data_IF_658516726323
#
_entry.id   IF_658516726323
#
_cell.length_a   1.000
_cell.length_b   1.000
_cell.length_c   1.000
_cell.angle_alpha   90.00
_cell.angle_beta   90.00
_cell.angle_gamma   90.00
#
_symmetry.space_group_name_H-M   'P 1'
#
loop_
_entity.id
_entity.type
_entity.pdbx_description
1 polymer ?
#
# COMPACT_ATOMS: atom_id res chain seq x y z
N UNK A 1 21.89 -28.10 -0.07
CA UNK A 1 20.38 -28.07 -0.28
C UNK A 1 19.64 -28.52 0.56
N UNK A 2 18.12 -28.85 0.85
CA UNK A 2 17.76 -29.57 1.83
C UNK A 2 16.81 -30.81 1.00
N UNK A 3 16.56 -32.01 1.08
CA UNK A 3 16.28 -33.18 0.15
C UNK A 3 14.73 -32.61 -0.69
N UNK A 4 14.40 -32.03 0.31
CA UNK A 4 12.95 -31.38 -0.42
C UNK A 4 12.74 -30.14 -1.66
N UNK A 5 13.98 -29.52 -1.44
CA UNK A 5 14.28 -28.59 -2.86
C UNK A 5 15.04 -29.34 -3.62
N UNK A 6 15.55 -29.87 -3.19
CA UNK A 6 16.00 -31.13 -4.41
C UNK A 6 15.03 -31.83 -5.32
N UNK A 7 13.91 -32.42 -4.78
CA UNK A 7 13.07 -33.23 -5.06
C UNK A 7 11.81 -32.01 -5.81
N UNK A 8 11.76 -30.92 -5.48
CA UNK A 8 11.01 -30.18 -5.98
C UNK A 8 11.47 -29.41 -7.69
N UNK A 9 12.83 -29.12 -7.31
CA UNK A 9 13.40 -28.97 -8.29
C UNK A 9 12.95 -30.37 -9.51
N UNK A 10 13.17 -31.42 -9.89
CA UNK A 10 12.77 -32.37 -10.13
C UNK A 10 11.48 -32.28 -10.65
N UNK A 11 10.26 -32.03 -9.64
CA UNK A 11 9.21 -32.15 -9.94
C UNK A 11 8.88 -30.88 -10.57
N UNK A 12 9.82 -29.75 -10.74
CA UNK A 12 9.53 -28.74 -11.37
C UNK A 12 9.83 -29.43 -13.56
N UNK A 13 10.92 -29.52 -13.37
CA UNK A 13 11.68 -30.07 -14.44
C UNK A 13 10.18 -31.22 -15.16
N UNK A 14 10.00 -32.42 -14.48
CA UNK A 14 9.05 -32.94 -14.68
C UNK A 14 7.54 -32.03 -15.61
N UNK A 15 7.29 -31.34 -14.73
CA UNK A 15 6.10 -30.50 -15.27
C UNK A 15 6.53 -29.75 -16.61
N UNK A 16 7.93 -28.98 -16.81
CA UNK A 16 8.12 -28.67 -17.63
C UNK A 16 8.14 -29.79 -19.07
N UNK A 17 8.90 -30.89 -18.68
CA UNK A 17 8.41 -31.87 -19.74
C UNK A 17 6.97 -32.60 -20.29
N UNK A 18 6.31 -32.26 -19.48
CA UNK A 18 4.92 -32.55 -19.39
C UNK A 18 3.77 -31.25 -20.28
N UNK A 19 4.67 -29.88 -20.79
CA UNK A 19 4.56 -28.80 -20.98
C UNK A 19 3.34 -27.97 -20.11
N UNK A 20 3.83 -28.02 -18.88
CA UNK A 20 3.07 -26.82 -17.53
C UNK A 20 4.12 -26.60 -16.80
N UNK A 21 4.47 -25.50 -18.02
CA UNK A 21 5.18 -24.59 -17.38
C UNK A 21 5.23 -23.37 -16.43
N UNK A 22 3.71 -22.80 -16.47
CA UNK A 22 3.11 -22.26 -15.35
C UNK A 22 3.22 -23.34 -14.08
N UNK A 23 2.84 -24.81 -13.95
CA UNK A 23 3.33 -25.08 -12.88
C UNK A 23 4.57 -25.63 -12.50
N UNK A 24 5.44 -25.94 -13.33
CA UNK A 24 6.87 -25.71 -12.78
C UNK A 24 7.25 -24.58 -12.24
N UNK A 25 6.58 -23.15 -12.98
CA UNK A 25 7.04 -22.05 -11.99
C UNK A 25 6.43 -22.27 -10.62
N UNK A 26 5.11 -22.35 -10.27
CA UNK A 26 4.92 -23.06 -8.95
C UNK A 26 5.30 -23.45 -8.36
N UNK A 27 5.74 -24.71 -8.32
CA UNK A 27 6.51 -25.60 -7.63
C UNK A 27 8.26 -24.95 -7.42
N UNK A 28 8.63 -24.51 -8.17
CA UNK A 28 10.42 -23.93 -8.11
C UNK A 28 10.66 -22.45 -7.52
N UNK A 29 8.97 -21.61 -7.67
CA UNK A 29 9.30 -20.41 -7.06
C UNK A 29 9.64 -20.07 -5.46
N UNK A 30 8.71 -21.24 -4.75
CA UNK A 30 9.24 -21.13 -3.02
C UNK A 30 10.69 -21.41 -2.85
N UNK A 31 11.22 -22.46 -3.63
CA UNK A 31 12.58 -22.57 -3.56
C UNK A 31 13.95 -21.58 -3.78
N UNK A 32 12.97 -20.69 -4.68
CA UNK A 32 14.31 -19.53 -5.08
C UNK A 32 14.21 -18.36 -4.17
N UNK A 33 12.63 -18.04 -3.77
CA UNK A 33 11.93 -16.71 -2.69
C UNK A 33 13.35 -16.65 -1.55
N UNK A 34 13.51 -15.27 -1.53
CA UNK A 34 14.73 -14.68 -0.63
C UNK A 34 14.05 -15.32 1.14
N UNK A 35 14.77 -16.03 1.37
CA UNK A 35 14.16 -16.24 3.09
C UNK A 35 15.68 -16.21 4.18
N UNK A 36 16.47 -15.22 3.45
CA UNK A 36 17.70 -14.92 4.38
C UNK A 36 18.82 -16.14 4.41
N UNK A 37 18.81 -16.86 3.54
CA UNK A 37 19.35 -18.48 3.67
C UNK A 37 20.85 -18.22 2.97
N UNK A 38 21.98 -18.59 3.10
CA UNK A 38 22.84 -18.83 2.79
C UNK A 38 22.92 -19.98 1.40
N UNK A 39 23.47 -19.77 0.41
CA UNK A 39 23.67 -20.60 -1.06
C UNK A 39 24.84 -20.39 -1.01
N UNK A 40 25.22 -22.46 -1.44
CA UNK A 40 26.25 -23.26 -1.85
C UNK A 40 25.90 -22.96 -3.39
N UNK A 41 27.34 -22.51 -3.93
CA UNK A 41 27.42 -21.99 -5.33
C UNK A 41 26.78 -23.81 -6.18
N UNK A 42 26.94 -24.68 -5.67
CA UNK A 42 26.33 -25.88 -6.62
C UNK A 42 24.70 -25.93 -6.45
N UNK A 43 24.12 -25.50 -5.07
CA UNK A 43 22.92 -25.50 -5.01
C UNK A 43 21.82 -24.38 -5.97
N UNK A 44 22.79 -23.15 -5.93
CA UNK A 44 22.20 -21.46 -6.45
C UNK A 44 22.44 -21.83 -7.74
N UNK A 45 23.63 -23.03 -8.38
CA UNK A 45 23.51 -22.66 -9.90
C UNK A 45 22.43 -23.83 -10.86
N UNK A 46 22.25 -24.97 -9.82
CA UNK A 46 21.12 -25.90 -10.64
C UNK A 46 19.79 -24.97 -9.83
N UNK A 47 19.78 -24.78 -9.21
CA UNK A 47 18.14 -23.75 -9.05
C UNK A 47 17.94 -23.02 -10.20
N UNK A 48 19.04 -21.92 -10.41
CA UNK A 48 19.05 -21.17 -11.55
C UNK A 48 19.15 -21.37 -12.66
N UNK A 49 19.56 -22.86 -12.81
CA UNK A 49 19.33 -23.87 -14.84
C UNK A 49 18.08 -23.77 -14.77
N UNK A 50 17.51 -24.47 -13.58
CA UNK A 50 15.91 -24.91 -13.60
C UNK A 50 15.23 -23.39 -13.87
N UNK A 51 15.53 -22.45 -13.26
CA UNK A 51 14.64 -21.04 -13.42
C UNK A 51 15.05 -20.52 -15.22
N UNK A 52 16.12 -20.94 -15.39
CA UNK A 52 16.58 -20.57 -16.73
C UNK A 52 15.24 -21.48 -17.83
N UNK A 53 15.47 -23.20 -17.67
CA UNK A 53 14.43 -23.53 -18.39
C UNK A 53 12.87 -23.03 -18.41
N UNK A 54 12.50 -22.57 -17.22
CA UNK A 54 10.97 -22.32 -17.23
C UNK A 54 10.98 -20.65 -17.77
N UNK A 55 12.19 -20.09 -17.73
CA UNK A 55 11.69 -18.69 -18.57
C UNK A 55 11.84 -18.41 -19.69
N UNK A 56 12.82 -19.79 -20.32
CA UNK A 56 12.98 -19.37 -21.96
C UNK A 56 11.66 -19.47 -22.51
N UNK A 57 10.59 -20.14 -21.78
CA UNK A 57 9.23 -20.49 -22.28
C UNK A 57 8.21 -19.42 -21.72
N UNK A 58 8.66 -18.57 -20.30
CA UNK A 58 7.60 -18.05 -19.89
C UNK A 58 7.75 -16.62 -20.52
N UNK A 59 8.78 -16.07 -20.40
CA UNK A 59 9.46 -14.72 -20.12
C UNK A 59 10.28 -14.58 -21.04
N UNK A 60 10.28 -14.78 -22.41
CA UNK A 60 11.03 -14.54 -23.71
C UNK A 60 12.78 -14.62 -23.76
N UNK A 61 13.38 -14.20 -24.73
CA UNK A 61 14.39 -14.49 -24.84
C UNK A 61 15.64 -13.64 -24.15
N UNK A 62 14.97 -12.04 -24.38
CA UNK A 62 15.72 -10.74 -23.71
C UNK A 62 15.79 -11.21 -22.37
N UNK A 63 14.31 -11.69 -21.36
CA UNK A 63 15.02 -11.73 -19.93
C UNK A 63 16.18 -12.73 -19.02
N UNK A 64 15.83 -14.04 -20.47
CA UNK A 64 16.43 -15.33 -20.05
C UNK A 64 17.72 -15.29 -20.25
N UNK A 65 18.21 -14.24 -20.63
CA UNK A 65 19.68 -13.71 -21.18
C UNK A 65 20.67 -13.22 -19.91
N UNK A 66 19.59 -12.58 -19.27
CA UNK A 66 20.23 -11.99 -17.25
C UNK A 66 20.01 -13.70 -16.54
N UNK A 67 19.11 -14.86 -16.87
CA UNK A 67 18.94 -15.36 -16.15
C UNK A 67 20.37 -16.50 -16.34
N UNK A 68 20.51 -17.05 -17.69
CA UNK A 68 21.96 -17.41 -17.99
C UNK A 68 22.83 -17.13 -17.94
N UNK A 69 23.41 -15.53 -17.98
CA UNK A 69 24.56 -15.01 -17.46
C UNK A 69 24.36 -15.22 -15.81
N UNK A 70 23.91 -15.64 -14.98
CA UNK A 70 23.84 -15.75 -13.69
C UNK A 70 24.44 -17.31 -13.49
N UNK A 71 23.67 -18.34 -14.40
CA UNK A 71 23.92 -19.46 -14.74
C UNK A 71 25.88 -19.82 -14.76
N UNK A 72 26.07 -19.09 -16.20
CA UNK A 72 27.52 -19.38 -16.69
C UNK A 72 28.79 -18.72 -15.38
N UNK A 73 27.75 -17.15 -14.47
CA UNK A 73 29.22 -16.76 -13.83
C UNK A 73 28.46 -16.20 -12.56
N UNK A 74 27.71 -17.20 -11.41
CA UNK A 74 27.03 -17.60 -10.60
C UNK A 74 28.05 -16.54 -9.53
N UNK A 75 28.84 -16.14 -9.65
CA UNK A 75 29.95 -15.16 -8.30
C UNK A 75 30.24 -13.65 -9.59
N UNK A 76 29.55 -13.27 -10.32
CA UNK A 76 29.52 -12.27 -11.06
C UNK A 76 28.55 -10.94 -10.38
N UNK A 77 28.88 -10.31 -9.80
CA UNK A 77 27.99 -9.06 -8.93
C UNK A 77 27.17 -8.56 -10.07
N UNK A 78 27.66 -8.14 -11.27
CA UNK A 78 27.21 -7.07 -12.42
C UNK A 78 25.75 -7.93 -12.87
N UNK A 79 26.37 -9.84 -13.25
CA UNK A 79 25.16 -10.64 -13.66
C UNK A 79 23.56 -10.20 -12.39
N UNK A 80 24.08 -10.45 -11.16
CA UNK A 80 23.69 -10.98 -10.17
C UNK A 80 22.46 -9.63 -10.15
N UNK A 81 23.13 -8.34 -10.09
CA UNK A 81 22.54 -6.99 -9.95
C UNK A 81 21.18 -7.08 -10.75
N UNK A 82 22.34 -7.28 -12.16
CA UNK A 82 21.02 -7.02 -13.25
C UNK A 82 19.72 -8.18 -13.40
N UNK A 83 19.71 -9.60 -13.35
CA UNK A 83 18.76 -10.05 -13.00
C UNK A 83 17.68 -9.74 -12.17
N UNK A 84 18.53 -9.41 -11.03
CA UNK A 84 18.13 -8.56 -9.49
C UNK A 84 16.99 -7.29 -10.05
N UNK A 85 17.34 -6.71 -10.53
CA UNK A 85 16.21 -5.65 -10.93
C UNK A 85 15.73 -5.86 -12.23
N UNK A 86 15.90 -6.86 -13.17
CA UNK A 86 15.06 -7.31 -14.38
C UNK A 86 13.98 -8.35 -13.44
N UNK A 87 14.22 -9.02 -12.62
CA UNK A 87 13.10 -9.83 -12.05
C UNK A 87 12.45 -8.46 -10.60
N UNK A 88 12.76 -7.90 -10.58
CA UNK A 88 11.86 -6.29 -9.43
C UNK A 88 10.95 -6.20 -10.85
N UNK A 89 11.35 -5.62 -11.74
CA UNK A 89 11.11 -4.65 -13.07
C UNK A 89 9.43 -6.04 -13.23
N UNK A 90 9.60 -7.16 -13.39
CA UNK A 90 8.83 -8.24 -13.81
C UNK A 90 8.32 -8.29 -12.28
N UNK A 91 8.01 -8.00 -11.37
CA UNK A 91 6.82 -7.58 -10.08
C UNK A 91 7.41 -9.22 -9.35
N UNK A 92 8.30 -9.59 -9.09
CA UNK A 92 8.86 -10.66 -9.03
C UNK A 92 10.23 -10.20 -7.71
N UNK A 93 9.40 -9.30 -6.47
CA UNK A 93 10.75 -8.75 -5.56
C UNK A 93 11.43 -9.88 -4.95
N UNK A 94 10.59 -10.95 -4.12
CA UNK A 94 11.09 -12.30 -3.42
C UNK A 94 12.32 -13.19 -4.23
N UNK A 95 12.38 -13.42 -5.64
CA UNK A 95 13.26 -14.00 -6.05
C UNK A 95 14.43 -12.44 -6.76
N UNK A 96 14.21 -11.55 -6.96
CA UNK A 96 14.97 -10.48 -6.77
C UNK A 96 15.59 -10.62 -5.91
N UNK A 97 15.36 -10.40 -4.43
CA UNK A 97 16.02 -10.41 -3.63
C UNK A 97 16.59 -11.67 -3.15
N UNK A 98 16.58 -12.42 -3.40
CA UNK A 98 17.65 -14.02 -3.57
C UNK A 98 18.91 -13.74 -4.50
N UNK A 99 18.71 -13.05 -5.95
CA UNK A 99 20.03 -12.75 -6.67
C UNK A 99 20.84 -11.15 -6.02
N UNK A 100 19.99 -10.48 -5.56
CA UNK A 100 20.54 -9.25 -4.66
C UNK A 100 21.27 -9.70 -3.56
N UNK A 101 20.79 -10.60 -3.01
CA UNK A 101 21.93 -10.98 -1.95
C UNK A 101 22.91 -11.57 -2.03
N UNK A 102 22.71 -12.66 -3.12
CA UNK A 102 24.11 -13.11 -3.36
C UNK A 102 25.05 -12.05 -3.89
N UNK A 103 24.60 -10.80 -4.46
CA UNK A 103 25.47 -9.86 -5.46
C UNK A 103 26.15 -9.03 -3.74
N UNK A 104 25.54 -8.96 -3.09
CA UNK A 104 25.52 -8.06 -1.71
C UNK A 104 26.72 -8.69 -0.59
N UNK A 105 26.72 -10.05 -0.78
CA UNK A 105 27.68 -11.27 0.27
C UNK A 105 28.89 -11.11 -0.85
N UNK A 106 28.76 -10.78 -1.91
CA UNK A 106 29.85 -10.81 -2.94
C UNK A 106 30.81 -9.21 -3.14
N UNK A 107 29.77 -8.17 -2.31
CA UNK A 107 30.66 -7.16 -3.03
C UNK A 107 29.37 -6.07 -1.84
N UNK A 108 29.87 -6.44 -0.28
CA UNK A 108 29.34 -5.78 0.71
C UNK A 108 29.05 -4.65 0.79
N UNK A 109 30.18 -4.11 0.23
CA UNK A 109 30.33 -2.51 0.06
C UNK A 109 29.44 -1.56 -1.03
N UNK A 110 28.72 -1.99 -2.23
CA UNK A 110 28.36 -1.47 -3.32
C UNK A 110 26.65 -1.11 -2.56
N UNK A 111 26.94 0.32 -2.56
CA UNK A 111 25.76 0.53 -2.08
C UNK A 111 24.63 0.61 -2.79
N UNK A 112 24.35 0.19 -4.58
CA UNK A 112 23.86 -0.21 -5.59
C UNK A 112 22.68 -1.35 -5.27
N UNK A 113 24.07 -2.13 -5.53
CA UNK A 113 23.29 -3.69 -4.57
C UNK A 113 22.62 -3.31 -3.37
N UNK A 114 22.84 -2.84 -2.44
CA UNK A 114 22.48 -2.96 -1.05
C UNK A 114 21.33 -2.06 -1.10
N UNK A 115 21.01 -0.95 -2.12
CA UNK A 115 19.49 -0.34 -1.81
C UNK A 115 18.38 -1.29 -3.00
N UNK A 116 19.00 -1.50 -3.97
CA UNK A 116 18.41 -2.48 -4.69
C UNK A 116 17.40 -4.03 -4.25
N UNK A 117 18.71 -4.21 -3.08
CA UNK A 117 18.09 -5.68 -1.96
C UNK A 117 17.33 -5.24 -1.03
N UNK A 118 17.38 -3.64 -0.73
CA UNK A 118 16.66 -3.16 0.50
C UNK A 118 14.77 -2.65 -0.58
N UNK A 119 15.08 -2.14 -1.65
CA UNK A 119 13.74 -2.20 -2.19
C UNK A 119 12.88 -3.17 -2.87
N UNK A 120 13.67 -4.16 -2.86
CA UNK A 120 12.93 -5.77 -2.76
C UNK A 120 12.63 -6.15 -1.61
N UNK A 121 12.86 -5.73 -0.55
CA UNK A 121 12.57 -5.84 0.58
C UNK A 121 11.53 -5.61 1.37
N UNK A 122 11.34 -3.84 0.87
CA UNK A 122 10.35 -3.19 1.04
C UNK A 122 9.13 -3.93 0.83
N UNK A 123 8.73 -4.03 -0.92
CA UNK A 123 7.53 -4.39 -1.78
C UNK A 123 7.35 -5.93 -0.69
N UNK A 124 8.37 -6.55 -0.42
CA UNK A 124 7.92 -7.79 0.69
C UNK A 124 7.44 -7.34 2.15
N UNK A 125 7.26 -6.32 2.22
CA UNK A 125 7.34 -5.93 3.93
C UNK A 125 8.36 -6.39 4.74
N UNK A 126 9.20 -6.33 4.65
CA UNK A 126 10.50 -7.59 5.08
C UNK A 126 11.22 -6.02 5.73
N UNK A 127 10.57 -4.87 6.05
CA UNK A 127 11.35 -3.47 6.81
C UNK A 127 12.71 -3.85 7.51
N UNK A 128 12.29 -4.93 8.53
CA UNK A 128 13.00 -4.74 9.94
C UNK A 128 14.81 -5.40 9.42
N UNK A 129 14.54 -6.62 8.61
CA UNK A 129 15.79 -7.64 7.68
C UNK A 129 16.40 -6.04 6.75
N UNK A 130 15.82 -5.13 5.82
CA UNK A 130 16.13 -4.12 5.17
C UNK A 130 17.23 -3.23 6.72
N UNK A 131 16.57 -2.80 7.20
CA UNK A 131 16.96 -1.75 8.56
C UNK A 131 18.45 -2.87 8.98
N UNK A 132 18.19 -4.18 9.18
CA UNK A 132 19.46 -4.65 9.69
C UNK A 132 20.66 -5.08 8.83
N UNK A 133 20.63 -4.95 7.22
CA UNK A 133 20.99 -4.92 6.23
C UNK A 133 21.79 -3.49 6.33
N UNK A 134 21.30 -2.74 6.47
CA UNK A 134 21.88 -1.08 6.08
C UNK A 134 22.46 -0.50 7.62
N UNK A 135 21.84 -1.37 8.53
CA UNK A 135 22.82 -0.94 9.99
C UNK A 135 23.80 -1.69 10.11
N UNK A 136 24.36 -3.28 9.33
CA UNK A 136 25.36 -3.38 8.97
C UNK A 136 26.48 -3.31 8.46
N UNK A 137 26.37 -1.61 7.17
CA UNK A 137 26.87 -1.10 6.71
C UNK A 137 27.01 0.54 6.84
N UNK A 138 27.33 0.50 8.10
CA UNK A 138 27.60 2.11 8.54
C UNK A 138 28.00 3.14 7.63
N UNK A 139 29.34 2.30 6.57
CA UNK A 139 29.96 3.12 5.90
C UNK A 139 29.48 3.58 4.79
N UNK A 140 28.18 2.80 4.41
CA UNK A 140 27.63 2.70 3.15
C UNK A 140 26.66 3.47 3.43
N UNK A 141 25.79 3.30 4.68
CA UNK A 141 24.73 4.78 4.69
C UNK A 141 25.78 5.65 5.07
N UNK A 142 27.00 6.09 5.78
CA UNK A 142 27.31 7.55 5.88
C UNK A 142 27.81 7.80 4.43
N UNK A 143 27.88 7.27 3.35
CA UNK A 143 28.48 7.89 2.05
C UNK A 143 27.36 7.82 1.07
N UNK A 144 26.25 7.25 1.50
CA UNK A 144 25.13 7.02 -0.15
C UNK A 144 24.03 7.82 1.08
N UNK A 145 23.66 8.71 0.20
CA UNK A 145 22.24 9.30 0.66
C UNK A 145 20.98 8.45 0.82
N UNK A 146 20.59 7.77 -0.39
CA UNK A 146 19.77 7.00 -0.89
C UNK A 146 19.51 6.00 0.56
N UNK A 147 20.79 4.96 0.14
CA UNK A 147 21.03 3.75 1.47
C UNK A 147 20.74 4.78 3.32
N UNK A 148 20.79 6.35 3.63
CA UNK A 148 20.36 6.86 4.65
C UNK A 148 18.86 7.05 4.55
N UNK A 149 18.53 7.46 3.38
CA UNK A 149 16.79 7.59 3.16
C UNK A 149 16.30 6.27 3.71
N UNK A 150 16.96 5.20 3.12
CA UNK A 150 16.07 3.76 2.99
C UNK A 150 16.03 3.41 4.93
N UNK A 151 16.94 3.67 5.06
CA UNK A 151 17.49 3.48 6.37
C UNK A 151 16.71 3.76 7.78
N UNK A 152 16.21 5.17 7.71
CA UNK A 152 15.16 6.17 7.96
C UNK A 152 14.25 6.00 7.50
N UNK A 153 13.33 5.28 6.59
CA UNK A 153 12.11 5.30 5.88
C UNK A 153 11.83 3.49 6.55
N UNK A 154 12.62 2.54 6.00
CA UNK A 154 12.46 1.41 6.76
C UNK A 154 12.48 1.10 8.42
N UNK A 155 12.95 2.31 9.16
CA UNK A 155 12.74 1.69 10.41
C UNK A 155 11.35 2.25 11.45
N UNK A 156 10.67 3.62 10.19
CA UNK A 156 10.07 4.13 10.71
C UNK A 156 8.47 2.98 10.07
N UNK A 157 8.65 2.18 8.91
CA UNK A 157 7.73 1.07 8.68
C UNK A 157 8.22 -0.17 9.55
N UNK A 158 9.25 -0.05 10.66
CA UNK A 158 9.38 -0.93 11.53
C UNK A 158 9.32 -0.47 12.89
N UNK A 159 8.38 0.55 13.16
CA UNK A 159 7.96 1.21 14.39
C UNK A 159 9.46 2.18 14.88
N UNK A 160 10.60 1.66 14.14
CA UNK A 160 11.52 2.82 15.39
C UNK A 160 11.59 3.95 15.06
N UNK A 161 11.35 4.84 15.80
CA UNK A 161 11.37 6.81 15.44
C UNK A 161 12.32 6.94 15.83
N UNK A 162 13.39 6.51 16.23
CA UNK A 162 14.49 6.96 16.71
C UNK A 162 15.75 6.95 15.63
N UNK A 163 15.92 5.92 15.26
CA UNK A 163 16.75 5.77 13.72
C UNK A 163 16.40 7.16 12.97
N UNK A 164 15.38 7.25 12.81
CA UNK A 164 14.94 8.73 11.60
C UNK A 164 15.32 10.16 12.21
N UNK A 165 15.46 10.25 13.71
CA UNK A 165 15.38 11.39 14.46
C UNK A 165 16.89 11.25 14.25
N UNK A 166 17.53 10.32 14.19
CA UNK A 166 19.26 11.07 14.53
C UNK A 166 19.54 11.07 13.33
N UNK A 167 19.18 10.32 12.10
CA UNK A 167 19.74 10.40 10.54
C UNK A 167 18.66 11.98 9.89
N UNK A 168 17.83 12.52 10.08
CA UNK A 168 16.91 13.73 10.08
C UNK A 168 17.78 14.62 9.57
N UNK A 169 18.79 15.00 10.37
CA UNK A 169 19.74 16.52 10.44
C UNK A 169 20.88 16.11 9.25
N UNK A 170 20.95 14.39 8.63
CA UNK A 170 21.77 14.48 8.09
C UNK A 170 21.21 14.88 6.02
N UNK A 171 20.19 13.68 6.57
CA UNK A 171 19.23 13.84 5.52
C UNK A 171 19.10 15.37 4.83
N UNK A 172 18.66 16.47 5.61
CA UNK A 172 18.48 17.56 5.42
C UNK A 172 19.70 18.26 4.38
N UNK A 173 20.93 17.85 4.79
CA UNK A 173 22.25 18.26 3.90
C UNK A 173 22.51 17.47 2.73
N UNK A 174 23.20 18.15 2.05
CA UNK A 174 24.00 17.50 0.93
C UNK A 174 23.15 17.96 -0.37
N UNK A 175 23.86 17.54 -1.41
CA UNK A 175 23.45 17.52 -2.68
C UNK A 175 23.30 15.91 -2.99
N UNK A 176 21.83 16.12 -3.26
CA UNK A 176 20.85 14.72 -3.87
C UNK A 176 19.79 15.01 -4.36
N UNK A 177 19.33 14.14 -5.54
CA UNK A 177 18.19 14.82 -6.47
C UNK A 177 16.88 14.58 -5.54
N UNK A 178 16.07 15.21 -5.24
CA UNK A 178 14.43 14.99 -4.66
C UNK A 178 15.33 15.07 -3.11
N UNK A 179 16.66 14.89 -2.95
CA UNK A 179 16.66 15.43 -1.50
C UNK A 179 15.70 15.91 -0.42
N UNK A 180 14.62 17.35 -1.26
CA UNK A 180 13.84 18.25 -0.04
C UNK A 180 12.56 17.56 0.03
N UNK A 181 12.16 16.58 -1.12
CA UNK A 181 11.15 15.81 -0.67
C UNK A 181 11.08 13.75 0.03
N UNK A 182 12.25 13.93 -0.13
CA UNK A 182 12.36 12.58 0.38
C UNK A 182 12.98 12.85 2.22
N UNK A 183 13.57 13.94 2.18
CA UNK A 183 14.09 14.36 3.60
C UNK A 183 12.62 14.87 4.33
N UNK A 184 11.76 15.67 3.31
CA UNK A 184 10.54 16.53 4.05
C UNK A 184 9.60 15.07 4.54
N UNK A 185 9.37 14.40 3.82
CA UNK A 185 8.96 12.99 3.83
C UNK A 185 9.19 12.59 5.41
N UNK A 186 10.53 11.76 5.79
CA UNK A 186 11.02 11.88 7.21
C UNK A 186 10.61 12.31 7.84
N UNK A 187 10.50 14.10 7.86
CA UNK A 187 10.78 15.22 8.91
C UNK A 187 8.82 14.83 9.27
N UNK A 188 8.29 15.16 7.68
CA UNK A 188 6.49 15.26 7.84
C UNK A 188 6.11 14.15 9.02
N UNK A 189 6.69 12.50 8.33
CA UNK A 189 6.40 11.51 9.07
C UNK A 189 6.60 11.75 10.54
N UNK A 190 7.58 12.15 11.22
CA UNK A 190 8.29 12.25 12.65
C UNK A 190 7.34 13.10 13.20
N UNK A 191 6.92 14.79 12.56
CA UNK A 191 6.46 16.14 13.23
C UNK A 191 4.89 14.66 13.43
N UNK A 192 4.18 14.91 12.70
CA UNK A 192 2.75 13.82 12.82
C UNK A 192 2.90 12.75 13.93
N UNK A 193 3.84 11.79 14.17
CA UNK A 193 4.07 10.74 15.16
C UNK A 193 4.20 12.13 16.48
N UNK A 194 4.75 12.89 16.58
CA UNK A 194 5.11 13.44 17.52
C UNK A 194 3.68 14.66 17.81
N UNK A 195 3.13 15.32 16.96
CA UNK A 195 1.66 15.60 17.31
C UNK A 195 0.93 14.44 17.47
N UNK A 196 0.59 13.08 18.03
CA UNK A 196 -0.29 12.47 18.27
C UNK A 196 0.49 11.32 19.61
N UNK A 197 1.45 11.59 20.13
CA UNK A 197 2.35 10.81 20.89
C UNK A 197 1.56 10.76 22.22
N UNK A 198 0.58 11.41 22.66
CA UNK A 198 -0.31 11.58 23.66
C UNK A 198 -1.32 10.99 23.63
N UNK A 199 -1.78 10.69 22.41
CA UNK A 199 -3.25 10.05 22.14
C UNK A 199 -2.78 8.82 21.30
N UNK A 200 -2.14 8.58 20.40
CA UNK A 200 -1.77 7.18 19.97
C UNK A 200 -0.57 6.50 20.72
N UNK A 201 -0.47 4.99 20.44
CA UNK A 201 0.49 4.45 21.08
C UNK A 201 1.54 4.26 19.95
N UNK A 202 1.17 4.21 18.73
CA UNK A 202 1.89 3.85 17.45
C UNK A 202 2.68 2.33 18.18
N UNK A 203 1.85 1.13 18.66
CA UNK A 203 2.75 -0.16 18.63
C UNK A 203 1.92 -0.84 16.98
N UNK A 204 2.11 -2.16 17.55
CA UNK A 204 1.62 -2.90 16.56
C UNK A 204 0.36 -3.00 16.03
N UNK A 205 -0.26 -2.77 16.90
CA UNK A 205 -1.74 -2.56 16.81
C UNK A 205 -2.49 -1.06 16.34
N UNK A 206 -1.99 -0.45 16.37
CA UNK A 206 -2.34 1.09 16.34
C UNK A 206 -2.40 1.16 15.32
N UNK A 207 -3.03 0.78 14.21
CA UNK A 207 -3.36 0.96 12.50
C UNK A 207 -3.87 2.44 12.85
N UNK A 208 -4.72 3.08 13.13
CA UNK A 208 -5.17 4.52 13.12
C UNK A 208 -4.21 5.66 13.38
N UNK A 209 -3.48 5.46 14.59
CA UNK A 209 -2.33 6.15 14.57
C UNK A 209 -1.15 6.06 13.30
N UNK A 210 -0.49 5.01 12.98
CA UNK A 210 0.14 4.80 11.56
C UNK A 210 -0.53 5.27 10.37
N UNK A 211 -1.64 5.21 10.04
CA UNK A 211 -2.02 5.42 8.87
C UNK A 211 -2.24 7.04 9.25
N UNK A 212 -2.37 7.88 10.18
CA UNK A 212 -2.07 9.13 10.23
C UNK A 212 -0.45 9.12 10.33
N UNK A 213 0.13 8.71 10.44
CA UNK A 213 2.23 9.13 10.93
C UNK A 213 2.14 9.29 9.53
N UNK A 214 2.15 8.40 8.17
CA UNK A 214 1.88 7.88 7.21
C UNK A 214 1.86 8.42 6.00
N UNK A 215 0.48 8.96 5.98
CA UNK A 215 0.04 9.80 5.12
C UNK A 215 -0.96 11.25 5.57
N UNK A 216 -0.75 11.71 6.53
CA UNK A 216 -1.62 12.80 7.37
C UNK A 216 -2.87 12.64 6.97
N UNK A 217 -3.42 11.89 6.26
CA UNK A 217 -5.19 11.27 6.78
C UNK A 217 -5.55 10.63 8.00
N UNK A 218 -6.84 10.35 7.75
CA UNK A 218 -7.51 10.08 8.80
C UNK A 218 -7.90 8.55 8.79
N UNK A 219 -8.31 7.85 9.43
CA UNK A 219 -8.76 6.65 9.22
C UNK A 219 -10.01 6.23 10.43
N UNK A 220 -11.00 6.37 9.75
CA UNK A 220 -12.14 6.21 10.78
C UNK A 220 -12.87 5.31 11.19
N UNK A 221 -12.48 4.50 10.80
CA UNK A 221 -13.18 2.80 11.40
C UNK A 221 -12.23 1.92 11.14
N UNK A 222 -12.26 1.04 12.02
CA UNK A 222 -11.32 -0.33 12.56
C UNK A 222 -12.64 -1.42 12.51
N UNK A 223 -12.39 -2.45 11.42
CA UNK A 223 -12.35 -3.53 11.82
C UNK A 223 -12.81 -3.88 12.88
N UNK A 224 -13.69 -4.84 13.89
CA UNK A 224 -13.73 -5.42 14.95
C UNK A 224 -13.58 -6.82 14.53
N UNK A 225 -13.11 -7.31 13.65
CA UNK A 225 -12.84 -8.89 13.27
C UNK A 225 -11.22 -8.75 13.00
N UNK A 226 -10.30 -9.81 13.15
CA UNK A 226 -9.13 -10.15 12.40
C UNK A 226 -8.04 -9.81 13.43
N UNK A 227 -8.14 -9.27 14.51
CA UNK A 227 -7.46 -8.73 15.25
C UNK A 227 -6.03 -9.95 15.26
N UNK A 228 -6.63 -11.14 15.98
CA UNK A 228 -5.63 -11.88 16.57
C UNK A 228 -5.01 -12.83 15.06
N UNK A 229 -5.20 -12.10 13.97
CA UNK A 229 -5.03 -12.79 12.73
C UNK A 229 -4.46 -11.98 11.82
N UNK A 230 -3.68 -10.77 12.25
CA UNK A 230 -2.92 -9.97 12.03
C UNK A 230 -3.67 -8.87 10.91
N UNK A 231 -4.82 -8.50 10.89
CA UNK A 231 -5.52 -7.63 10.09
C UNK A 231 -5.38 -6.77 10.82
N UNK A 232 -5.26 -6.61 12.16
CA UNK A 232 -5.05 -4.96 13.01
C UNK A 232 -6.66 -3.45 12.64
N UNK A 233 -7.57 -4.27 12.42
CA UNK A 233 -8.36 -3.13 12.24
C UNK A 233 -8.79 -3.13 10.49
N UNK A 234 -8.24 -3.74 9.83
CA UNK A 234 -8.75 -4.07 8.12
C UNK A 234 -9.55 -5.22 8.25
N UNK A 235 -9.93 -4.87 6.91
CA UNK A 235 -11.53 -5.98 6.34
C UNK A 235 -10.52 -6.76 5.53
N UNK A 236 -10.41 -8.25 5.81
CA UNK A 236 -9.86 -9.05 4.79
C UNK A 236 -10.92 -9.36 3.91
N UNK A 237 -11.89 -9.55 3.93
CA UNK A 237 -13.35 -9.65 2.79
C UNK A 237 -14.51 -8.61 3.86
N UNK A 238 -15.21 -7.96 3.08
CA UNK A 238 -16.26 -7.36 3.89
C UNK A 238 -17.20 -7.48 2.29
N UNK A 239 -18.55 -7.58 3.18
CA UNK A 239 -19.73 -7.53 2.03
C UNK A 239 -20.46 -5.98 2.87
N UNK A 240 -19.96 -4.51 2.00
CA UNK A 240 -19.86 -3.50 2.78
C UNK A 240 -21.95 -3.26 2.94
N UNK A 241 -22.26 -2.59 4.10
CA UNK A 241 -23.51 -2.42 4.05
C UNK A 241 -23.94 -0.87 4.24
N UNK A 242 -25.47 -1.28 4.01
CA UNK A 242 -25.91 0.03 4.23
C UNK A 242 -25.76 1.27 5.79
N UNK A 243 -25.46 0.18 6.87
CA UNK A 243 -25.21 1.01 7.73
C UNK A 243 -23.51 1.11 7.98
N UNK A 244 -22.54 0.34 7.55
CA UNK A 244 -21.14 1.15 7.66
C UNK A 244 -20.84 2.26 6.60
N UNK A 245 -21.65 2.17 5.46
CA UNK A 245 -22.09 3.74 4.66
C UNK A 245 -22.27 5.10 5.81
N UNK A 246 -23.46 4.37 6.66
CA UNK A 246 -23.66 5.56 7.18
C UNK A 246 -23.00 6.00 8.79
N UNK A 247 -22.51 4.79 8.91
CA UNK A 247 -21.51 4.94 10.37
C UNK A 247 -20.05 5.75 9.52
N UNK A 248 -19.50 5.24 8.39
CA UNK A 248 -19.02 6.06 7.77
C UNK A 248 -19.33 7.39 7.45
N UNK A 249 -20.15 7.87 7.27
CA UNK A 249 -20.46 9.38 7.16
C UNK A 249 -20.77 10.09 8.69
N UNK A 250 -20.87 9.52 9.89
CA UNK A 250 -20.97 10.27 10.79
C UNK A 250 -19.70 10.25 11.61
N UNK A 251 -19.03 9.32 11.10
CA UNK A 251 -17.73 9.82 12.10
C UNK A 251 -16.88 10.36 11.14
N UNK A 252 -16.93 10.95 9.63
CA UNK A 252 -16.62 11.79 8.76
C UNK A 252 -16.82 13.18 9.76
N UNK A 253 -18.78 12.98 9.62
CA UNK A 253 -18.88 14.81 10.43
C UNK A 253 -18.15 14.88 11.93
N UNK A 254 -18.07 13.83 12.55
CA UNK A 254 -17.29 14.29 13.80
C UNK A 254 -16.06 14.42 13.45
N UNK A 255 -15.29 14.14 12.30
CA UNK A 255 -13.81 14.51 12.13
C UNK A 255 -14.18 15.84 11.69
N UNK A 256 -14.98 16.09 10.96
CA UNK A 256 -15.13 17.12 10.59
C UNK A 256 -14.87 18.44 11.36
N UNK A 257 -15.71 18.47 12.37
CA UNK A 257 -15.88 19.12 13.38
C UNK A 257 -14.94 19.36 13.98
N UNK A 258 -14.14 18.38 14.67
CA UNK A 258 -12.64 18.38 15.64
C UNK A 258 -11.64 19.17 14.66
N UNK A 259 -11.14 19.35 13.68
CA UNK A 259 -11.01 19.93 12.71
C UNK A 259 -11.26 21.27 12.66
N UNK A 260 -12.28 21.80 12.57
CA UNK A 260 -12.99 23.00 12.11
C UNK A 260 -13.65 23.40 10.73
N UNK A 261 -13.46 22.75 10.12
CA UNK A 261 -13.80 22.40 8.69
C UNK A 261 -15.67 22.54 8.12
N UNK A 262 -15.25 24.21 7.68
CA UNK A 262 -16.99 24.42 7.54
C UNK A 262 -17.05 23.41 6.09
N UNK A 263 -18.20 23.35 5.62
CA UNK A 263 -18.11 22.29 4.56
C UNK A 263 -19.59 22.95 3.43
N UNK A 264 -18.91 23.66 2.49
CA UNK A 264 -20.31 24.67 1.95
C UNK A 264 -20.89 24.04 0.80
N UNK A 265 -20.39 23.14 0.39
CA UNK A 265 -20.91 22.07 -0.82
C UNK A 265 -20.45 20.93 -0.68
N UNK A 266 -20.98 19.60 -0.86
CA UNK A 266 -20.55 18.38 -1.61
C UNK A 266 -20.09 17.87 -3.00
N UNK A 267 -19.21 17.62 -3.31
CA UNK A 267 -19.24 16.95 -5.14
C UNK A 267 -19.42 15.89 -4.63
N UNK A 268 -20.42 15.41 -5.86
CA UNK A 268 -20.43 13.80 -6.19
C UNK A 268 -19.23 14.09 -7.89
N UNK A 269 -18.81 12.72 -7.79
CA UNK A 269 -18.09 11.97 -8.64
C UNK A 269 -18.83 11.55 -9.59
N UNK A 270 -18.33 11.36 -10.68
CA UNK A 270 -19.08 10.25 -11.36
C UNK A 270 -19.75 8.48 -11.24
N UNK A 271 -18.88 8.04 -10.86
CA UNK A 271 -19.22 6.87 -10.36
C UNK A 271 -20.07 6.93 -9.34
N UNK A 272 -21.47 5.56 -9.42
CA UNK A 272 -22.80 5.57 -9.07
C UNK A 272 -22.46 5.28 -7.28
N UNK A 273 -21.61 4.56 -6.49
CA UNK A 273 -21.23 4.72 -5.50
C UNK A 273 -21.43 6.03 -4.98
N UNK A 274 -20.35 6.37 -5.25
CA UNK A 274 -19.58 8.10 -4.92
C UNK A 274 -20.44 9.43 -4.93
N UNK A 275 -21.85 8.91 -5.93
CA UNK A 275 -23.02 10.02 -6.14
C UNK A 275 -23.81 9.43 -4.82
N UNK A 276 -24.06 8.28 -5.07
CA UNK A 276 -25.03 7.79 -3.64
C UNK A 276 -24.59 8.42 -2.14
N UNK A 277 -23.26 8.13 -2.26
CA UNK A 277 -22.75 8.83 -0.69
C UNK A 277 -22.63 10.07 -0.72
N UNK A 278 -22.16 11.00 -2.31
CA UNK A 278 -22.27 12.28 -1.78
C UNK A 278 -23.47 13.26 -1.65
N UNK A 279 -24.62 12.26 -2.50
CA UNK A 279 -26.31 12.57 -2.41
C UNK A 279 -26.75 12.31 -0.85
N UNK A 280 -26.41 11.36 -0.08
CA UNK A 280 -26.75 11.51 1.31
C UNK A 280 -25.88 12.35 2.16
N UNK A 281 -24.47 12.92 1.77
CA UNK A 281 -24.01 13.90 2.67
C UNK A 281 -24.42 15.05 2.38
N UNK A 282 -24.88 15.51 1.29
CA UNK A 282 -25.72 16.73 0.83
C UNK A 282 -26.85 16.96 1.83
N UNK A 283 -27.93 15.58 1.97
CA UNK A 283 -29.03 15.28 2.59
C UNK A 283 -28.46 15.69 4.07
N UNK A 284 -27.88 15.29 4.38
CA UNK A 284 -27.06 15.02 5.65
C UNK A 284 -26.71 16.14 6.24
N UNK A 285 -26.18 17.22 5.72
CA UNK A 285 -25.25 18.88 5.97
C UNK A 285 -26.34 19.81 5.93
N UNK A 286 -27.26 19.41 5.14
CA UNK A 286 -28.43 20.63 4.38
C UNK A 286 -27.13 21.42 3.46
N UNK A 287 -26.92 20.77 2.74
CA UNK A 287 -25.70 21.53 1.80
C UNK A 287 -25.89 21.32 0.37
N UNK A 288 -25.78 22.36 -0.72
CA UNK A 288 -25.91 22.45 -2.57
C UNK A 288 -24.86 20.67 -2.91
N UNK A 289 -25.79 19.76 -3.60
CA UNK A 289 -24.63 19.05 -4.11
C UNK A 289 -24.22 19.33 -5.58
N UNK A 290 -22.99 19.30 -5.98
CA UNK A 290 -22.52 19.76 -7.20
C UNK A 290 -21.75 18.59 -7.95
N UNK A 291 -22.24 18.03 -8.99
CA UNK A 291 -21.19 17.03 -9.86
C UNK A 291 -19.73 17.70 -10.43
N UNK A 292 -18.98 16.32 -10.75
CA UNK A 292 -17.54 16.61 -10.56
C UNK A 292 -17.67 17.17 -12.18
N UNK A 293 -16.83 18.06 -13.08
CA UNK A 293 -16.77 18.09 -13.98
C UNK A 293 -15.25 17.67 -14.57
N UNK A 294 -15.17 17.04 -15.80
CA UNK A 294 -14.32 16.57 -16.48
C UNK A 294 -12.90 17.54 -16.46
N UNK A 295 -13.14 18.76 -16.18
CA UNK A 295 -12.45 20.11 -15.89
C UNK A 295 -11.90 19.98 -14.30
N UNK A 296 -12.51 19.39 -13.74
CA UNK A 296 -12.10 19.36 -12.10
C UNK A 296 -12.65 20.27 -11.52
N UNK A 297 -12.45 20.55 -10.13
CA UNK A 297 -12.84 21.70 -9.40
C UNK A 297 -11.83 21.80 -8.37
N UNK A 298 -11.43 23.05 -8.20
CA UNK A 298 -10.83 23.87 -6.95
C UNK A 298 -11.53 24.71 -5.96
N UNK A 299 -12.39 24.65 -5.85
CA UNK A 299 -13.31 25.36 -4.73
C UNK A 299 -13.83 24.69 -3.48
N UNK A 300 -13.65 25.27 -2.05
CA UNK A 300 -13.95 25.12 -1.03
C UNK A 300 -15.16 23.94 -1.14
N UNK A 301 -15.07 22.56 -0.60
CA UNK A 301 -16.20 21.88 -0.25
C UNK A 301 -16.08 19.88 -0.08
N UNK A 302 -16.39 19.17 0.52
CA UNK A 302 -16.13 17.64 0.49
C UNK A 302 -16.17 16.85 -0.47
N UNK A 303 -15.09 16.55 -0.94
CA UNK A 303 -15.85 15.51 -2.21
C UNK A 303 -15.15 14.01 -1.86
N UNK A 304 -16.62 13.63 -2.22
CA UNK A 304 -17.11 11.87 -1.90
C UNK A 304 -16.97 11.41 -3.39
N UNK A 305 -15.63 10.47 -2.66
CA UNK A 305 -15.72 8.99 -3.51
C UNK A 305 -16.04 7.57 -2.47
N UNK A 306 -17.00 6.39 -2.95
CA UNK A 306 -16.70 5.54 -2.54
C UNK A 306 -15.42 4.72 -2.56
N UNK A 307 -15.05 4.45 -3.51
CA UNK A 307 -13.47 4.01 -3.76
C UNK A 307 -12.94 5.00 -4.68
N UNK A 308 -11.52 4.88 -4.39
CA UNK A 308 -10.55 5.93 -5.79
C UNK A 308 -10.58 4.82 -6.91
N UNK A 309 -10.21 3.28 -6.58
CA UNK A 309 -9.83 2.39 -7.87
C UNK A 309 -10.90 2.63 -8.49
N UNK A 310 -11.73 2.71 -8.69
CA UNK A 310 -13.05 2.94 -9.29
C UNK A 310 -13.33 4.24 -10.44
N UNK A 311 -12.59 4.79 -10.21
CA UNK A 311 -12.45 6.12 -11.03
C UNK A 311 -11.40 6.12 -12.17
N UNK A 312 -11.63 6.70 -12.81
CA UNK A 312 -10.90 7.02 -14.70
C UNK A 312 -9.95 7.65 -14.30
N UNK A 313 -8.56 7.74 -15.15
CA UNK A 313 -7.35 8.45 -14.71
C UNK A 313 -7.60 9.78 -14.83
N UNK A 314 -8.31 10.23 -15.72
CA UNK A 314 -8.71 11.75 -15.93
C UNK A 314 -8.96 12.74 -14.56
N UNK A 315 -10.01 11.69 -14.06
CA UNK A 315 -10.16 12.19 -12.76
C UNK A 315 -9.52 12.19 -11.30
N UNK A 316 -8.60 10.75 -10.80
CA UNK A 316 -7.38 10.92 -10.28
C UNK A 316 -6.76 11.61 -10.53
N UNK A 317 -6.28 12.03 -11.71
CA UNK A 317 -4.94 13.45 -11.45
C UNK A 317 -6.00 14.56 -10.80
N UNK A 318 -7.14 15.42 -11.73
CA UNK A 318 -7.77 16.39 -11.19
C UNK A 318 -7.70 16.27 -9.46
N UNK A 319 -7.72 14.98 -8.79
CA UNK A 319 -7.83 14.92 -7.17
C UNK A 319 -6.46 14.66 -6.78
N UNK A 320 -5.68 14.37 -7.07
CA UNK A 320 -4.10 14.47 -6.62
C UNK A 320 -3.79 15.55 -6.20
N UNK A 321 -3.99 17.11 -6.38
CA UNK A 321 -3.58 17.80 -5.59
C UNK A 321 -4.52 18.38 -4.70
N UNK A 322 -3.66 19.27 -3.25
CA UNK A 322 -4.63 19.72 -2.92
C UNK A 322 -5.31 21.45 -2.56
N UNK A 323 -6.29 21.77 -2.72
CA UNK A 323 -6.82 23.03 -3.28
C UNK A 323 -7.41 23.78 -1.41
N UNK A 324 -7.14 24.91 -1.31
CA UNK A 324 -7.50 25.53 0.26
C UNK A 324 -9.48 25.07 0.36
N UNK A 325 -9.29 25.09 1.36
CA UNK A 325 -10.40 24.14 1.54
C UNK A 325 -11.61 23.31 1.17
N UNK A 326 -10.96 22.45 0.48
CA UNK A 326 -11.66 21.28 -0.79
C UNK A 326 -10.82 19.90 0.60
N UNK A 327 -11.67 18.93 0.93
CA UNK A 327 -11.31 17.98 1.67
C UNK A 327 -11.73 16.64 0.91
N UNK A 328 -10.57 15.63 0.46
CA UNK A 328 -11.29 14.59 -0.31
C UNK A 328 -11.71 13.12 0.73
N UNK A 329 -12.96 12.76 0.56
CA UNK A 329 -13.04 11.42 1.63
C UNK A 329 -13.42 10.04 0.71
N UNK A 330 -12.42 9.39 0.86
CA UNK A 330 -13.23 8.05 0.47
C UNK A 330 -13.26 7.37 1.10
N UNK A 331 -14.88 6.01 0.70
CA UNK A 331 -15.25 5.42 1.84
C UNK A 331 -14.78 4.20 2.22
N UNK A 332 -14.38 3.39 1.24
CA UNK A 332 -13.28 2.25 0.94
C UNK A 332 -12.23 2.73 0.27
N UNK A 333 -11.06 1.78 0.84
CA UNK A 333 -9.37 1.73 0.32
C UNK A 333 -9.21 -0.05 0.65
N UNK A 334 -8.49 0.08 -0.71
CA UNK A 334 -7.75 -1.45 -0.83
C UNK A 334 -6.42 -0.92 0.14
N UNK A 335 -5.77 -2.22 1.16
CA UNK A 335 -4.65 -1.80 1.37
C UNK A 335 -3.73 -3.03 1.19
N UNK A 336 -4.05 -3.84 -0.01
CA UNK A 336 -3.13 -4.44 -0.51
C UNK A 336 -2.59 -4.35 -1.69
N UNK A 337 -3.03 -3.01 -2.03
CA UNK A 337 -2.01 -2.34 -3.33
C UNK A 337 -1.53 -1.01 -3.22
N UNK A 338 -0.14 -0.17 -3.33
CA UNK A 338 -0.12 1.09 -3.79
C UNK A 338 -1.43 1.60 -4.42
N UNK A 339 -1.52 3.10 -3.83
CA UNK A 339 -2.71 3.79 -4.98
C UNK A 339 -1.68 5.57 -5.02
N UNK A 340 -1.18 5.95 -5.63
CA UNK A 340 -0.94 6.84 -6.33
C UNK A 340 -1.20 8.44 -5.17
N UNK A 341 -2.17 8.17 -4.80
CA UNK A 341 -2.41 9.29 -3.23
C UNK A 341 -3.27 8.40 -2.12
N UNK A 342 -3.38 9.19 -1.45
CA UNK A 342 -4.21 8.95 0.17
C UNK A 342 -5.77 9.99 0.01
N UNK A 343 -6.91 9.73 0.11
CA UNK A 343 -7.73 10.70 0.10
C UNK A 343 -7.68 11.40 1.76
N UNK A 344 -7.95 12.43 2.19
CA UNK A 344 -7.44 13.17 3.34
C UNK A 344 -8.58 12.68 4.75
N UNK A 345 -9.15 11.73 4.11
CA UNK A 345 -9.79 10.82 5.15
C UNK A 345 -10.46 9.78 4.37
N UNK A 346 -10.12 8.20 4.91
CA UNK A 346 -10.47 6.90 4.35
C UNK A 346 -11.65 6.58 5.53
N UNK A 347 -12.61 6.01 5.32
CA UNK A 347 -13.54 5.22 6.25
C UNK A 347 -13.08 4.16 6.63
N UNK A 348 -12.70 2.77 5.95
CA UNK A 348 -12.03 1.36 6.20
C UNK A 348 -11.23 1.20 5.11
N UNK A 349 -10.16 0.38 5.45
CA UNK A 349 -9.45 -0.86 4.64
C UNK A 349 -10.04 -2.00 4.27
N UNK A 350 -9.85 -2.16 3.20
CA UNK A 350 -10.29 -3.50 2.30
C UNK A 350 -9.50 -4.10 1.64
N UNK A 351 -9.20 -6.04 1.61
CA UNK A 351 -8.65 -6.52 0.62
C UNK A 351 -9.68 -6.77 -0.57
N UNK A 352 -10.78 -7.47 0.14
CA UNK A 352 -11.95 -7.46 -0.94
C UNK A 352 -13.06 -7.17 -0.09
N UNK A 353 -13.75 -6.33 -1.40
CA UNK A 353 -15.02 -5.68 -0.90
C UNK A 353 -16.37 -5.42 -1.78
N UNK A 354 -17.36 -5.96 -1.60
CA UNK A 354 -18.54 -5.92 -2.36
C UNK A 354 -19.82 -4.25 -1.88
N UNK A 355 -20.13 -3.33 -2.79
CA UNK A 355 -20.45 -2.84 -2.21
C UNK A 355 -22.35 -2.47 -2.34
N UNK A 356 -22.80 -2.27 -1.44
CA UNK A 356 -24.23 -2.32 -0.81
C UNK A 356 -25.31 -2.17 -1.94
N UNK A 357 -24.83 -1.79 -2.78
CA UNK A 357 -25.62 -1.64 -4.24
C UNK A 357 -25.28 -3.11 -5.49
N UNK A 358 -24.39 -4.10 -4.88
CA UNK A 358 -23.87 -4.97 -5.91
C UNK A 358 -24.54 -6.37 -5.39
N UNK A 359 -24.43 -6.95 -6.34
CA UNK A 359 -25.47 -8.76 -5.77
C UNK A 359 -24.19 -8.76 -4.71
N UNK A 360 -25.12 -8.90 -3.34
CA UNK A 360 -24.20 -9.84 -2.08
C UNK A 360 -24.91 -11.30 -2.17
N UNK A 361 -23.87 -11.82 -1.31
CA UNK A 361 -23.86 -13.28 -1.09
C UNK A 361 -25.12 -13.25 0.54
N UNK A 362 -25.63 -14.20 0.63
CA UNK A 362 -26.64 -14.06 1.93
C UNK A 362 -27.25 -15.42 1.54
N UNK A 363 -27.13 -15.81 2.77
CA UNK A 363 -27.58 -17.82 3.51
C UNK A 363 -29.01 -17.62 3.21
N UNK A 364 -29.97 -18.49 2.33
CA UNK A 364 -31.16 -18.89 1.99
C UNK A 364 -31.88 -18.84 3.42
N UNK A 365 -32.50 -18.22 4.24
CA UNK A 365 -32.97 -18.80 5.40
C UNK A 365 -33.82 -20.20 5.15
N UNK A 366 -34.54 -20.59 4.64
CA UNK A 366 -35.08 -21.44 4.28
C UNK A 366 -34.62 -23.07 3.99
N UNK A 367 -33.20 -22.46 2.91
CA UNK A 367 -32.92 -23.92 2.03
C UNK A 367 -31.67 -24.35 2.76
N UNK A 368 -31.03 -22.71 3.72
CA UNK A 368 -29.52 -22.90 4.15
C UNK A 368 -28.24 -22.93 2.83
N UNK A 369 -28.71 -22.63 1.60
CA UNK A 369 -27.75 -22.22 0.12
C UNK A 369 -27.29 -20.82 0.56
N UNK A 370 -26.10 -20.45 0.53
CA UNK A 370 -25.59 -19.46 -0.26
C UNK A 370 -26.31 -18.90 -1.61
N UNK A 371 -26.89 -17.89 -1.74
CA UNK A 371 -27.97 -17.64 -2.90
C UNK A 371 -26.94 -15.94 -3.07
N UNK A 372 -27.36 -15.31 -4.51
CA UNK A 372 -26.70 -14.30 -4.61
C UNK A 372 -27.95 -12.91 -4.91
N UNK A 373 -27.94 -12.01 -3.92
CA UNK A 373 -29.37 -11.35 -3.80
C UNK A 373 -29.07 -10.43 -5.84
N UNK A 374 -30.02 -9.85 -5.64
CA UNK A 374 -29.62 -8.79 -7.11
C UNK A 374 -29.51 -7.40 -6.57
N UNK A 375 -28.28 -7.12 -7.40
CA UNK A 375 -28.29 -5.43 -7.15
C UNK A 375 -29.17 -4.76 -7.23
N UNK A 376 -28.39 -3.47 -6.05
CA UNK A 376 -29.95 -2.56 -6.00
C UNK A 376 -29.69 -1.71 -7.38
N UNK A 377 -31.16 -1.78 -8.22
CA UNK A 377 -30.89 -0.48 -9.54
C UNK A 377 -31.70 0.58 -9.20
N UNK A 378 -31.97 1.02 -8.00
CA UNK A 378 -32.73 1.80 -7.50
C UNK A 378 -31.79 3.46 -7.89
N UNK A 379 -32.77 4.53 -8.24
CA UNK A 379 -32.22 5.87 -8.24
C UNK A 379 -31.30 6.16 -6.99
N UNK A 380 -29.93 6.53 -7.30
CA UNK A 380 -28.87 7.25 -6.32
C UNK A 380 -29.88 7.59 -5.10
N UNK A 381 -30.82 9.09 -5.51
CA UNK A 381 -31.17 9.77 -4.77
C UNK A 381 -32.05 8.71 -3.60
N UNK A 382 -32.73 7.40 -4.52
CA UNK A 382 -33.57 6.85 -3.34
C UNK A 382 -33.04 5.99 -2.40
N UNK A 383 -31.85 5.53 -2.60
CA UNK A 383 -30.53 4.65 -1.81
C UNK A 383 -29.82 5.65 -0.85
N UNK A 384 -30.04 6.74 -1.32
CA UNK A 384 -29.30 8.28 -0.34
C UNK A 384 -30.16 8.58 0.52
N UNK A 385 -31.04 8.72 0.31
CA UNK A 385 -32.21 8.32 1.35
C UNK A 385 -32.49 7.44 1.99
N UNK A 386 -32.76 6.46 1.75
CA UNK A 386 -32.50 5.38 3.07
C UNK A 386 -31.78 4.86 3.14
N UNK A 387 -30.18 5.20 2.81
CA UNK A 387 -28.93 4.92 4.03
C UNK A 387 -29.26 6.47 5.12
N UNK A 388 -29.46 7.36 4.89
CA UNK A 388 -30.08 8.35 6.24
C UNK A 388 -31.20 7.68 7.03
N UNK A 389 -31.80 6.75 6.74
CA UNK A 389 -33.02 6.06 7.48
C UNK A 389 -32.59 5.10 7.73
N UNK A 390 -31.25 4.28 8.08
CA UNK A 390 -30.78 2.78 8.60
C UNK A 390 -30.31 3.17 10.34
N UNK A 391 -30.62 2.18 11.00
CA UNK A 391 -29.86 2.36 12.41
C UNK A 391 -28.98 2.19 12.78
N UNK A 392 -27.20 2.30 12.77
CA UNK A 392 -26.38 2.08 13.44
C UNK A 392 -26.28 1.35 14.72
N UNK A 393 -26.02 0.60 15.02
CA UNK A 393 -25.66 -0.03 16.09
C UNK A 393 -24.50 0.59 17.31
N UNK A 394 -25.11 1.42 18.64
CA UNK A 394 -24.44 2.40 19.37
C UNK A 394 -23.26 1.62 19.63
N UNK A 395 -23.38 0.34 19.46
CA UNK A 395 -21.82 -0.73 19.95
C UNK A 395 -20.89 -0.02 18.67
N UNK A 396 -21.13 -0.06 17.33
CA UNK A 396 -20.30 0.54 16.65
C UNK A 396 -19.48 1.74 16.32
N UNK A 397 -20.63 2.83 17.60
CA UNK A 397 -20.05 3.93 17.69
C UNK A 397 -18.75 4.07 18.89
N UNK A 398 -18.43 3.17 19.85
CA UNK A 398 -18.00 3.27 20.77
C UNK A 398 -16.23 3.87 21.09
N UNK A 399 -16.42 3.55 19.71
CA UNK A 399 -14.83 4.81 19.73
C UNK A 399 -14.23 5.57 18.99
N UNK A 400 -15.86 6.66 18.59
CA UNK A 400 -15.84 7.66 17.84
C UNK A 400 -14.76 8.51 19.05
N UNK A 401 -15.07 8.66 20.70
CA UNK A 401 -14.66 9.18 21.57
C UNK A 401 -12.55 8.99 21.00
N UNK A 402 -12.22 8.19 20.97
CA UNK A 402 -10.85 8.43 20.51
C UNK A 402 -10.01 8.73 19.54
N UNK A 403 -11.07 8.53 18.11
CA UNK A 403 -11.31 8.85 17.07
C UNK A 403 -11.77 10.19 17.11
N UNK A 404 -12.13 11.26 17.88
CA UNK A 404 -12.41 12.81 17.96
C UNK A 404 -10.62 13.61 18.42
N UNK A 405 -10.17 12.75 20.01
CA UNK A 405 -9.69 13.08 20.81
C UNK A 405 -7.69 12.68 19.69
N UNK A 406 -8.02 11.52 18.93
CA UNK A 406 -6.74 11.98 17.70
C UNK A 406 -6.76 13.23 16.88
N UNK A 407 -8.06 13.11 16.35
CA UNK A 407 -8.01 14.17 15.05
C UNK A 407 -8.12 15.83 15.56
N UNK A 408 -8.54 16.17 16.87
CA UNK A 408 -8.66 17.12 17.77
C UNK A 408 -7.23 17.42 17.55
N UNK A 409 -6.10 16.57 18.49
CA UNK A 409 -4.86 16.69 19.08
C UNK A 409 -3.79 16.76 17.63
N UNK A 410 -4.79 16.21 16.48
CA UNK A 410 -3.45 16.42 15.39
C UNK A 410 -3.91 17.65 14.32
N UNK A 411 -5.34 18.03 14.59
CA UNK A 411 -5.55 19.55 14.28
C UNK A 411 -4.98 21.11 14.65
N UNK A 412 -4.74 20.72 16.20
CA UNK A 412 -4.46 22.09 17.24
C UNK A 412 -3.03 22.02 17.70
N UNK A 413 -2.18 20.64 17.22
CA UNK A 413 -0.75 20.73 17.24
C UNK A 413 0.16 22.13 16.41
N UNK A 414 0.57 23.02 17.19
CA UNK A 414 1.32 24.60 16.25
C UNK A 414 2.46 23.63 16.50
N UNK A 415 2.89 24.02 15.02
CA UNK A 415 4.56 23.43 14.52
C UNK A 415 4.23 22.31 13.95
N UNK A 416 3.44 21.64 14.28
CA UNK A 416 2.88 20.27 13.80
C UNK A 416 2.76 20.04 11.86
N UNK A 417 3.15 19.17 10.88
CA UNK A 417 2.80 19.22 9.79
C UNK A 417 1.16 19.35 9.36
N UNK A 418 0.70 20.07 8.92
CA UNK A 418 -0.97 20.37 8.81
C UNK A 418 -1.77 18.63 8.75
N UNK A 419 -2.60 17.71 9.16
CA UNK A 419 -3.66 17.07 8.42
C UNK A 419 -3.50 17.02 6.95
N UNK A 420 -3.78 16.40 6.07
CA UNK A 420 -4.30 16.19 4.84
C UNK A 420 -5.41 16.95 4.52
N UNK A 421 -6.45 17.02 5.15
CA UNK A 421 -7.27 17.77 4.95
C UNK A 421 -7.27 18.89 5.59
N UNK A 422 -6.34 19.59 6.03
CA UNK A 422 -6.09 21.26 6.61
C UNK A 422 -5.26 21.50 5.53
N UNK A 423 -4.10 20.70 4.84
CA UNK A 423 -3.71 21.42 3.70
C UNK A 423 -4.25 21.89 2.18
N UNK A 424 -3.55 23.22 1.96
CA UNK A 424 -3.88 23.87 1.02
C UNK A 424 -3.29 23.97 -0.19
N UNK A 425 -2.47 23.53 -0.07
CA UNK A 425 -1.29 23.13 -1.75
C UNK A 425 -0.35 21.36 -1.28
N UNK A 426 0.25 21.42 -2.57
CA UNK A 426 0.84 20.56 -2.89
C UNK A 426 0.18 19.10 -2.97
N UNK A 427 0.64 17.88 -3.26
CA UNK A 427 0.01 16.51 -3.78
C UNK A 427 -0.34 15.79 -2.55
N UNK A 428 -1.25 14.91 -2.51
CA UNK A 428 -1.43 14.14 -1.69
C UNK A 428 -0.84 13.09 -1.68
N UNK A 429 -0.59 12.70 -0.66
CA UNK A 429 0.78 11.53 0.20
C UNK A 429 0.16 9.93 -0.50
N UNK A 430 1.09 9.43 -1.20
CA UNK A 430 0.60 7.90 -1.45
C UNK A 430 0.19 7.14 -0.30
N UNK A 431 -0.67 6.25 -0.56
CA UNK A 431 -1.09 5.28 -0.40
C UNK A 431 0.24 4.13 -0.31
N UNK A 432 0.78 3.67 1.02
CA UNK A 432 1.55 2.49 1.11
C UNK A 432 0.91 1.03 1.23
N UNK A 433 1.77 -0.08 0.53
CA UNK A 433 1.18 -1.14 0.39
C UNK A 433 1.73 -1.55 2.03
N UNK A 434 3.19 -1.25 2.52
CA UNK A 434 4.13 -1.31 4.03
C UNK A 434 3.43 -0.48 4.81
N UNK A 435 3.01 -1.02 5.91
CA UNK A 435 2.26 -0.21 7.13
C UNK A 435 2.92 -1.42 8.47
N UNK A 436 3.48 0.05 9.54
CA UNK A 436 4.24 -0.74 10.47
C UNK A 436 3.17 -1.40 11.38
N UNK A 437 1.55 -1.52 11.26
CA UNK A 437 0.76 -2.23 11.83
C UNK A 437 0.26 -3.40 10.74
N UNK A 438 0.87 -3.64 9.82
CA UNK A 438 0.97 -5.33 9.12
C UNK A 438 1.48 -6.07 9.68
N UNK A 439 1.08 -7.18 9.98
CA UNK A 439 1.17 -8.51 10.36
C UNK A 439 2.08 -9.27 8.73
N UNK A 440 2.99 -9.79 8.88
CA UNK A 440 3.61 -10.24 7.99
C UNK A 440 2.29 -11.48 7.35
N UNK A 441 1.67 -11.47 6.57
CA UNK A 441 0.47 -12.34 5.95
C UNK A 441 1.44 -12.95 4.49
N UNK A 442 1.86 -14.32 4.53
CA UNK A 442 2.02 -15.17 3.79
C UNK A 442 1.13 -14.87 2.74
N UNK A 443 1.13 -13.85 1.30
CA UNK A 443 0.27 -13.83 -0.23
C UNK A 443 0.62 -15.14 -0.31
N UNK A 444 -0.93 -15.52 -0.79
CA UNK A 444 -1.33 -16.64 -1.87
C UNK A 444 -1.20 -15.95 -3.34
N UNK A 445 -0.14 -16.32 -3.91
CA UNK A 445 0.60 -16.06 -5.29
C UNK A 445 -0.54 -15.85 -6.07
N UNK A 446 -0.58 -15.25 -7.29
CA UNK A 446 -0.96 -14.84 -8.12
C UNK A 446 -0.21 -15.51 -9.73
N UNK A 447 -0.91 -16.30 -10.84
CA UNK A 447 -0.25 -17.07 -11.97
C UNK A 447 0.57 -15.55 -12.83
N UNK A 448 1.83 -16.01 -13.25
CA UNK A 448 2.34 -15.43 -13.93
C UNK A 448 2.30 -14.31 -15.02
N UNK A 449 0.54 -14.51 -16.16
CA UNK A 449 -0.38 -13.81 -16.76
C UNK A 449 -0.48 -12.10 -15.80
N UNK A 450 -1.29 -12.50 -14.93
CA UNK A 450 -1.68 -11.42 -13.95
C UNK A 450 -0.20 -10.55 -13.37
N UNK A 451 1.03 -11.48 -13.81
CA UNK A 451 2.00 -10.33 -12.99
C UNK A 451 2.78 -9.59 -14.50
N UNK A 452 2.10 -10.37 -15.84
CA UNK A 452 2.92 -9.36 -16.90
C UNK A 452 1.39 -7.91 -17.06
N UNK A 453 0.05 -8.47 -16.47
CA UNK A 453 -0.96 -7.07 -16.56
C UNK A 453 -0.39 -6.14 -15.26
N UNK A 454 0.47 -6.76 -14.42
CA UNK A 454 0.33 -5.29 -13.08
C UNK A 454 1.79 -4.88 -13.59
N UNK A 455 2.43 -5.01 -14.30
CA UNK A 455 4.05 -4.44 -15.31
C UNK A 455 3.79 -3.49 -16.68
N UNK A 456 2.55 -3.44 -17.12
CA UNK A 456 1.91 -2.67 -18.26
C UNK A 456 1.03 -1.28 -18.13
N UNK A 457 0.86 -1.73 -16.39
CA UNK A 457 0.20 -0.31 -15.78
C UNK A 457 1.11 0.58 -15.11
N UNK A 458 2.34 0.26 -14.90
CA UNK A 458 3.52 0.89 -14.72
C UNK A 458 4.51 1.41 -16.05
N UNK A 459 4.31 2.34 -16.40
CA UNK A 459 5.10 3.13 -17.82
C UNK A 459 6.39 2.86 -17.61
N UNK A 460 7.32 2.26 -17.94
CA UNK A 460 8.57 1.90 -17.42
C UNK A 460 10.04 2.93 -17.14
N UNK A 461 10.78 2.37 -17.10
CA UNK A 461 12.13 3.16 -17.58
C UNK A 461 12.84 4.16 -16.65
N UNK A 462 13.81 4.42 -15.98
CA UNK A 462 14.24 5.20 -14.70
C UNK A 462 13.65 6.11 -13.88
N UNK A 463 12.58 5.68 -13.86
CA UNK A 463 11.84 6.67 -12.60
C UNK A 463 11.71 5.99 -11.34
N UNK A 464 11.61 4.67 -10.52
CA UNK A 464 10.99 3.88 -10.16
C UNK A 464 11.69 4.10 -8.70
N UNK A 465 13.12 4.80 -8.10
CA UNK A 465 13.50 5.00 -7.32
C UNK A 465 12.92 6.11 -6.89
N UNK A 466 12.80 6.92 -7.85
CA UNK A 466 12.01 8.33 -7.92
C UNK A 466 9.77 8.10 -7.48
N UNK A 467 9.51 6.89 -7.74
CA UNK A 467 8.21 6.44 -7.77
C UNK A 467 7.66 5.96 -6.88
N UNK A 468 8.73 5.75 -6.03
CA UNK A 468 8.42 5.25 -4.62
C UNK A 468 9.04 6.31 -3.27
N UNK A 469 9.80 7.54 -3.82
CA UNK A 469 10.53 8.32 -3.11
C UNK A 469 10.13 9.80 -3.51
N UNK A 470 9.11 9.78 -4.53
CA UNK A 470 8.79 11.09 -4.94
C UNK A 470 7.15 10.83 -5.37
#
# INVERSE_FOLDING_TARGET
MHNNDMTALQQARQALEQGNPQEAFQIFHPILSYSGKTWERSDFVETWSVFAEISAILAGEEFTKFVHAVVRHPEDVQALYNVGYQLFEQGLPDLAATALARAHALDPDSADVLNELVSALETMGMNAEACRLLQARPEVVQHNYLSRYLLAFNAIMSRDLETPRNLLASLQQGSYEHREELAGRIASMLARADAIKDVSSLDQQDLRGWHYVLTGAFLLHLSPYGFDEGMNGRYAFVQDTRDLCLEGILRLVAALKEMDISVPRIFALPERGSTILAQALALKLHVPLVYWSDEGHTEPGLIAAYDLSLLDGPTLVSLRQHHPGQVLWSHATCWTESFPFTADVTTFLYQVNHAPWESQMRVNPETKQVENTQPDEHDAAIIAAGLLQTQVNNEALEDVPKLQALVKTAATTHGAVLPAALSTQGRRQQLWIAHPSRVHVSHRFLPWEDVSLLAIRQGGAQQHILALVV
#
